data_IF_116656749777
#
_entry.id   IF_116656749777
#
_cell.length_a   1.000
_cell.length_b   1.000
_cell.length_c   1.000
_cell.angle_alpha   90.00
_cell.angle_beta   90.00
_cell.angle_gamma   90.00
#
_symmetry.space_group_name_H-M   'P 1'
#
loop_
_entity.id
_entity.type
_entity.pdbx_description
1 polymer ?
#
# COMPACT_ATOMS: atom_id res chain seq x y z
N UNK A 1 -3.25 3.52 -16.31
CA UNK A 1 -4.89 4.22 -15.93
C UNK A 1 -4.61 3.96 -14.33
N UNK A 2 -4.78 5.15 -13.59
CA UNK A 2 -5.10 5.22 -12.27
C UNK A 2 -6.10 4.24 -11.36
N UNK A 3 -5.77 3.79 -10.31
CA UNK A 3 -7.22 3.40 -9.86
C UNK A 3 -6.95 3.88 -8.28
N UNK A 4 -8.55 4.02 -7.92
CA UNK A 4 -8.70 4.46 -6.95
C UNK A 4 -9.52 3.27 -5.66
N UNK A 5 -9.41 3.96 -4.41
CA UNK A 5 -10.05 3.32 -3.25
C UNK A 5 -10.91 3.96 -2.70
N UNK A 6 -12.31 4.07 -2.69
CA UNK A 6 -13.29 4.51 -2.35
C UNK A 6 -13.80 4.55 -0.56
N UNK A 7 -13.48 4.54 0.17
CA UNK A 7 -13.75 4.23 1.49
C UNK A 7 -15.03 4.61 1.81
N UNK A 8 -15.67 3.80 2.89
CA UNK A 8 -16.68 3.94 3.63
C UNK A 8 -17.31 5.41 4.00
N UNK A 9 -16.70 5.90 4.08
CA UNK A 9 -16.43 7.82 4.53
C UNK A 9 -16.88 8.17 3.14
N UNK A 10 -16.84 7.87 2.22
CA UNK A 10 -16.74 8.65 0.53
C UNK A 10 -15.62 9.50 0.64
N UNK A 11 -14.08 8.90 1.52
CA UNK A 11 -13.10 9.83 0.87
C UNK A 11 -12.64 8.74 -0.24
N UNK A 12 -11.32 9.49 -1.42
CA UNK A 12 -10.92 8.69 -1.96
C UNK A 12 -9.82 9.20 -2.07
N UNK A 13 -8.60 7.86 -2.51
CA UNK A 13 -7.58 7.54 -2.09
C UNK A 13 -7.09 6.91 -3.59
N UNK A 14 -5.96 7.32 -3.98
CA UNK A 14 -5.25 6.29 -5.47
C UNK A 14 -4.67 5.34 -4.76
N UNK A 15 -4.55 4.15 -5.64
CA UNK A 15 -3.93 2.95 -5.88
C UNK A 15 -2.76 3.18 -6.24
N UNK A 16 -1.09 3.40 -5.31
CA UNK A 16 -0.47 3.22 -5.75
C UNK A 16 0.20 1.85 -6.45
N UNK A 17 -0.02 0.60 -5.26
CA UNK A 17 0.20 -0.75 -5.21
C UNK A 17 -0.32 -1.46 -4.52
N UNK A 18 -0.93 -2.74 -4.94
CA UNK A 18 -1.30 -3.35 -3.75
C UNK A 18 -1.01 -5.36 -3.79
N UNK A 19 -1.23 -5.85 -2.81
CA UNK A 19 -0.65 -7.24 -3.38
C UNK A 19 -2.51 -7.86 -2.41
N UNK A 20 -3.03 -8.40 -3.73
CA UNK A 20 -4.21 -8.81 -3.39
C UNK A 20 -5.41 -7.87 -2.57
N UNK A 21 -5.78 -8.73 -1.49
CA UNK A 21 -6.47 -7.76 0.12
C UNK A 21 -6.04 -7.80 0.78
N UNK A 22 -4.29 -8.39 0.84
CA UNK A 22 -3.72 -8.38 2.10
C UNK A 22 -3.01 -6.24 2.69
N UNK A 23 -2.28 -5.89 1.44
CA UNK A 23 -1.71 -4.71 1.76
C UNK A 23 -1.73 -4.00 0.43
N UNK A 24 -2.30 -2.78 0.87
CA UNK A 24 -2.19 -1.33 0.07
C UNK A 24 -1.48 -0.58 -0.14
N UNK A 25 -1.21 0.32 -0.59
CA UNK A 25 -0.12 1.60 -0.70
C UNK A 25 -0.98 2.53 -1.12
N UNK A 26 -1.89 3.44 -0.29
CA UNK A 26 -2.57 4.65 -0.97
C UNK A 26 -1.96 6.10 -0.70
N UNK A 27 -2.34 6.89 -1.52
CA UNK A 27 -1.85 8.28 -1.65
C UNK A 27 -3.35 9.00 -1.12
N UNK A 28 -4.05 9.83 -0.58
CA UNK A 28 -4.40 10.56 -0.28
C UNK A 28 -4.43 11.90 -0.95
N UNK A 29 -5.69 12.66 -1.03
CA UNK A 29 -5.51 14.03 -2.16
C UNK A 29 -4.92 15.10 -1.50
N UNK A 30 -4.41 14.92 -0.72
CA UNK A 30 -3.64 16.12 0.31
C UNK A 30 -1.76 15.93 0.05
N UNK A 31 -1.51 14.30 -0.37
CA UNK A 31 -0.47 14.21 -0.58
C UNK A 31 0.21 13.25 0.55
N UNK A 32 -0.37 13.00 1.06
CA UNK A 32 0.30 12.02 2.23
C UNK A 32 -0.27 10.55 2.04
N UNK A 33 0.58 9.67 2.48
CA UNK A 33 0.64 7.80 2.45
C UNK A 33 -0.10 7.01 3.09
N UNK A 34 -0.77 6.27 3.19
CA UNK A 34 -1.24 5.40 3.48
C UNK A 34 -1.00 4.26 3.24
N UNK A 35 -0.36 2.62 4.53
CA UNK A 35 -0.17 1.57 4.01
C UNK A 35 -1.07 1.10 4.54
N UNK A 36 -2.17 0.35 3.73
CA UNK A 36 -3.29 -0.50 4.73
C UNK A 36 -3.13 -1.69 4.53
N UNK A 37 -3.32 -2.59 5.74
CA UNK A 37 -3.70 -3.96 5.55
C UNK A 37 -4.83 -4.54 5.63
N UNK A 38 -4.94 -5.71 5.57
CA UNK A 38 -6.46 -6.30 5.64
C UNK A 38 -7.90 -5.75 4.96
N UNK A 39 -7.58 -5.45 3.87
CA UNK A 39 -8.55 -4.90 3.27
C UNK A 39 -10.02 -5.39 3.31
N UNK A 40 -11.24 -5.13 3.45
CA UNK A 40 -12.51 -5.71 3.54
C UNK A 40 -13.66 -4.91 2.86
N UNK A 41 -13.68 -4.75 1.89
CA UNK A 41 -14.79 -4.44 1.00
C UNK A 41 -13.89 -2.76 0.35
N UNK A 42 -14.48 -1.68 1.41
CA UNK A 42 -14.11 -0.22 1.49
C UNK A 42 -13.45 -0.15 2.99
N UNK A 43 -13.39 -1.29 3.64
CA UNK A 43 -12.52 -0.45 4.79
C UNK A 43 -11.20 -1.19 5.02
N UNK A 44 -10.32 -1.34 6.11
CA UNK A 44 -9.12 -1.92 6.39
C UNK A 44 -8.78 -2.24 7.57
N UNK A 45 -8.28 -3.19 8.08
CA UNK A 45 -8.14 -3.66 9.28
C UNK A 45 -6.99 -2.85 10.14
N UNK A 46 -5.88 -2.48 9.71
CA UNK A 46 -5.04 -1.75 10.06
C UNK A 46 -4.41 -0.63 9.07
N UNK A 47 -4.04 0.54 9.45
CA UNK A 47 -3.15 1.49 8.70
C UNK A 47 -1.98 2.14 9.39
N UNK A 48 -0.70 2.45 8.38
CA UNK A 48 -0.03 3.07 8.77
C UNK A 48 0.28 4.43 7.99
N UNK A 49 0.26 5.40 8.72
CA UNK A 49 -0.20 7.01 7.76
C UNK A 49 1.20 7.91 7.76
N UNK A 50 1.74 8.16 6.83
CA UNK A 50 2.79 8.68 6.44
C UNK A 50 2.88 9.80 5.98
N UNK A 51 3.09 11.04 7.09
CA UNK A 51 2.81 12.32 6.51
C UNK A 51 3.98 13.22 5.87
N UNK A 52 3.64 12.84 4.43
CA UNK A 52 4.51 13.63 2.80
C UNK A 52 5.61 13.26 3.58
N UNK A 53 5.61 11.84 3.53
CA UNK A 53 7.00 10.75 3.69
C UNK A 53 6.55 9.72 2.53
N UNK A 54 6.65 10.15 1.04
CA UNK A 54 7.04 9.02 0.33
C UNK A 54 7.91 7.72 0.47
N UNK A 55 9.35 7.99 1.06
CA UNK A 55 10.17 6.86 1.25
C UNK A 55 9.78 6.07 2.21
N UNK A 56 9.66 6.53 3.16
CA UNK A 56 9.23 5.95 4.32
C UNK A 56 7.72 4.88 3.93
N UNK A 57 6.64 5.49 3.47
CA UNK A 57 5.23 4.66 2.73
C UNK A 57 6.11 3.75 2.24
N UNK A 58 6.66 3.61 1.03
CA UNK A 58 6.86 2.32 0.11
C UNK A 58 7.97 1.27 1.01
N UNK A 59 9.11 1.93 1.74
CA UNK A 59 9.89 0.72 2.82
C UNK A 59 8.48 0.39 3.56
N UNK A 60 7.82 0.39 3.99
CA UNK A 60 6.84 0.41 4.96
C UNK A 60 5.91 -1.15 3.84
N UNK A 61 5.56 -0.27 3.05
CA UNK A 61 4.34 -1.35 2.07
C UNK A 61 5.28 -2.74 1.65
N UNK A 62 6.43 -2.50 1.08
CA UNK A 62 7.13 -3.98 0.36
C UNK A 62 7.76 -4.38 1.80
N UNK A 63 7.78 -3.79 3.05
CA UNK A 63 7.88 -5.18 4.51
C UNK A 63 6.49 -5.61 4.48
N UNK A 64 5.62 -5.04 3.99
CA UNK A 64 4.38 -5.80 4.84
C UNK A 64 4.14 -6.59 3.46
N UNK A 65 4.00 -6.37 2.23
CA UNK A 65 4.10 -6.86 1.39
C UNK A 65 4.82 -8.24 0.70
N UNK A 66 6.34 -8.23 1.61
CA UNK A 66 6.63 -9.21 1.73
C UNK A 66 6.43 -10.68 2.33
N UNK A 67 6.22 -9.77 3.76
CA UNK A 67 5.89 -10.30 4.53
C UNK A 67 4.42 -11.42 4.15
N UNK A 68 3.24 -11.09 3.52
CA UNK A 68 2.24 -11.38 3.18
C UNK A 68 2.11 -12.08 1.96
N UNK A 69 3.41 -12.50 1.02
CA UNK A 69 4.07 -13.33 0.24
C UNK A 69 4.42 -14.47 0.27
N UNK A 70 4.58 -14.67 2.16
CA UNK A 70 5.15 -15.70 2.72
C UNK A 70 6.14 -16.03 2.68
N UNK A 71 7.22 -14.63 1.90
CA UNK A 71 8.32 -14.64 2.10
C UNK A 71 9.06 -16.01 1.43
N UNK A 72 8.30 -16.07 0.17
CA UNK A 72 8.83 -17.32 -0.74
C UNK A 72 9.99 -16.66 -2.00
N UNK A 73 10.11 -15.67 -1.51
CA UNK A 73 11.47 -15.03 -2.61
C UNK A 73 12.11 -13.97 -1.93
N UNK A 74 13.63 -14.11 -2.26
CA UNK A 74 14.96 -12.84 -1.80
C UNK A 74 13.58 -11.89 -1.58
N UNK A 75 14.29 -10.83 -0.86
CA UNK A 75 13.51 -9.72 -0.27
C UNK A 75 14.07 -9.09 -1.34
N UNK A 76 15.73 -8.78 -2.12
CA UNK A 76 16.08 -8.17 -3.33
C UNK A 76 15.13 -8.18 -4.54
N UNK A 77 14.87 -9.37 -4.62
CA UNK A 77 14.25 -10.06 -5.59
C UNK A 77 12.72 -8.90 -5.82
N UNK A 78 12.02 -9.47 -4.45
CA UNK A 78 10.94 -9.23 -4.41
C UNK A 78 11.01 -7.31 -4.83
N UNK A 79 11.72 -6.62 -3.76
CA UNK A 79 12.00 -5.23 -4.22
C UNK A 79 11.73 -4.64 -5.58
N UNK A 80 12.78 -5.54 -6.22
CA UNK A 80 12.75 -5.24 -7.93
C UNK A 80 11.46 -5.66 -8.48
N UNK A 81 10.62 -5.92 -8.01
CA UNK A 81 9.38 -6.12 -8.63
C UNK A 81 8.58 -4.96 -9.10
N UNK A 82 8.70 -4.70 -7.55
CA UNK A 82 8.18 -2.71 -7.55
C UNK A 82 8.44 -1.55 -8.13
N UNK A 83 10.44 -1.98 -8.30
CA UNK A 83 10.49 -0.52 -8.71
C UNK A 83 10.26 0.09 -9.33
N UNK A 84 9.91 1.22 -9.24
CA UNK A 84 9.97 2.51 -10.25
C UNK A 84 10.74 2.66 -11.48
N UNK A 85 10.62 2.54 -12.72
CA UNK A 85 11.24 2.71 -14.22
C UNK A 85 11.57 4.35 -14.36
#
# INVERSE_FOLDING_TARGET
MKMYFNNENGERYEILTRVHNEVMLLQTMNGNYIVARWIMGDSWGAGHYWMNDRSGAWKDFFKLAYEASGENMDYNEFIEMFREV
#
